data_IF_223726955923
#
_entry.id   IF_223726955923
#
_cell.length_a   1.000
_cell.length_b   1.000
_cell.length_c   1.000
_cell.angle_alpha   90.00
_cell.angle_beta   90.00
_cell.angle_gamma   90.00
#
_symmetry.space_group_name_H-M   'P 1'
#
loop_
_entity.id
_entity.type
_entity.pdbx_description
1 polymer ?
#
# COMPACT_ATOMS: atom_id res chain seq x y z
N UNK A 1 -12.05 20.38 -7.26
CA UNK A 1 -11.39 20.72 -5.85
C UNK A 1 -9.66 20.55 -6.21
N UNK A 2 -8.81 21.13 -6.18
CA UNK A 2 -7.44 21.39 -6.19
C UNK A 2 -6.66 21.07 -5.17
N UNK A 3 -6.30 19.98 -4.89
CA UNK A 3 -4.83 19.55 -4.63
C UNK A 3 -3.98 20.68 -4.30
N UNK A 4 -3.34 20.71 -3.54
CA UNK A 4 -2.00 21.39 -3.04
C UNK A 4 -0.90 20.33 -2.97
N UNK A 5 0.53 20.59 -3.83
CA UNK A 5 1.39 19.39 -3.79
C UNK A 5 2.40 20.02 -3.68
N UNK A 6 3.20 19.16 -2.94
CA UNK A 6 4.65 19.47 -2.18
C UNK A 6 5.80 18.57 -3.17
N UNK A 7 6.87 19.08 -3.45
CA UNK A 7 8.14 17.97 -3.99
C UNK A 7 9.35 18.06 -2.73
N UNK A 8 8.80 17.23 -2.10
CA UNK A 8 9.78 17.03 -0.77
C UNK A 8 10.95 15.85 -1.12
N UNK A 9 10.31 14.88 -2.08
CA UNK A 9 11.33 13.66 -2.51
C UNK A 9 12.27 14.00 -3.54
N UNK A 10 12.04 14.84 -4.45
CA UNK A 10 12.76 14.97 -5.60
C UNK A 10 12.03 13.78 -6.93
N UNK A 11 12.51 13.69 -7.58
CA UNK A 11 12.49 12.85 -8.90
C UNK A 11 13.68 11.24 -8.76
N UNK A 12 12.90 10.43 -7.65
CA UNK A 12 13.50 8.97 -7.46
C UNK A 12 12.45 8.07 -8.51
N UNK A 13 13.32 7.28 -9.04
CA UNK A 13 12.98 6.41 -9.91
C UNK A 13 13.97 5.38 -9.16
N UNK A 14 13.72 4.20 -9.13
CA UNK A 14 14.54 2.91 -8.37
C UNK A 14 13.79 1.59 -9.80
N UNK A 15 15.10 0.49 -9.82
CA UNK A 15 14.51 -0.21 -11.00
C UNK A 15 14.31 -1.31 -10.20
N UNK A 16 13.57 -2.05 -10.87
CA UNK A 16 12.56 -2.98 -10.33
C UNK A 16 12.77 -4.39 -11.00
N UNK A 17 13.04 -5.60 -10.38
CA UNK A 17 13.25 -7.00 -10.50
C UNK A 17 12.05 -8.07 -9.67
N UNK A 18 11.95 -8.81 -10.43
CA UNK A 18 10.76 -9.99 -9.79
C UNK A 18 11.46 -11.00 -10.00
N UNK A 19 11.65 -12.09 -8.68
CA UNK A 19 12.46 -13.32 -8.63
C UNK A 19 11.42 -13.72 -7.60
N UNK A 20 11.35 -15.48 -7.98
CA UNK A 20 10.45 -16.20 -7.18
C UNK A 20 9.12 -15.51 -6.56
N UNK A 21 8.76 -14.62 -7.27
CA UNK A 21 6.75 -13.97 -6.92
C UNK A 21 7.60 -12.63 -5.75
N UNK A 22 8.73 -12.57 -5.47
CA UNK A 22 9.48 -11.19 -4.60
C UNK A 22 9.79 -10.28 -5.22
N UNK A 23 9.08 -8.92 -5.10
CA UNK A 23 10.00 -7.90 -5.75
C UNK A 23 10.85 -7.05 -4.97
N UNK A 24 11.68 -6.85 -5.85
CA UNK A 24 13.47 -6.27 -5.47
C UNK A 24 13.12 -4.65 -5.89
N UNK A 25 13.82 -4.01 -5.29
CA UNK A 25 14.34 -2.55 -5.80
C UNK A 25 15.84 -2.13 -6.08
N UNK A 26 16.05 -1.71 -6.89
CA UNK A 26 17.57 -1.51 -6.93
C UNK A 26 17.87 -0.09 -5.89
N UNK A 27 18.72 0.23 -4.81
CA UNK A 27 18.76 1.55 -4.21
C UNK A 27 19.94 2.69 -4.91
N UNK A 28 20.19 3.14 -4.30
CA UNK A 28 20.85 4.35 -4.90
C UNK A 28 22.30 3.84 -4.34
N UNK A 29 22.61 3.02 -3.48
CA UNK A 29 23.90 2.52 -3.30
C UNK A 29 24.18 1.00 -4.00
N UNK A 30 23.12 0.48 -4.83
CA UNK A 30 23.37 -0.54 -5.99
C UNK A 30 22.75 -1.62 -5.21
N UNK A 31 22.11 -1.53 -3.91
CA UNK A 31 21.69 -2.63 -3.21
C UNK A 31 20.04 -2.90 -3.43
N UNK A 32 20.64 -4.24 -3.42
CA UNK A 32 18.58 -5.19 -4.06
C UNK A 32 17.93 -5.27 -2.62
N UNK A 33 17.07 -4.66 -2.30
CA UNK A 33 16.21 -4.81 -1.22
C UNK A 33 15.12 -5.62 -1.85
N UNK A 34 14.08 -6.53 -0.68
CA UNK A 34 13.02 -6.52 -1.21
C UNK A 34 11.95 -5.41 -1.11
N UNK A 35 10.38 -5.57 -1.35
CA UNK A 35 9.41 -5.22 -0.64
C UNK A 35 8.66 -4.80 -0.19
N UNK A 36 8.55 -4.04 0.64
CA UNK A 36 7.32 -3.99 1.78
C UNK A 36 5.94 -4.70 1.55
N UNK A 37 5.69 -4.91 0.14
CA UNK A 37 4.73 -5.51 0.37
C UNK A 37 4.86 -6.95 -0.05
N UNK A 38 5.86 -7.66 -0.66
CA UNK A 38 6.60 -9.13 -0.62
C UNK A 38 6.46 -9.12 0.98
N UNK A 39 7.24 -8.49 2.09
CA UNK A 39 7.48 -8.85 3.27
C UNK A 39 5.88 -9.26 3.98
N UNK A 40 4.96 -8.21 3.83
CA UNK A 40 3.60 -8.64 4.34
C UNK A 40 2.72 -9.30 3.60
N UNK A 41 3.16 -9.70 2.24
CA UNK A 41 2.05 -10.83 1.52
C UNK A 41 2.84 -12.54 2.51
N UNK A 42 4.44 -12.35 2.15
CA UNK A 42 4.51 -13.77 3.26
C UNK A 42 4.04 -13.96 4.43
N UNK A 43 3.68 -13.22 5.29
CA UNK A 43 2.75 -13.90 6.23
C UNK A 43 1.06 -13.73 5.89
N UNK A 44 0.89 -13.83 5.21
CA UNK A 44 -0.75 -14.07 4.49
C UNK A 44 -0.39 -15.46 3.76
N UNK A 45 0.35 -16.29 3.55
CA UNK A 45 0.71 -17.46 3.00
C UNK A 45 0.42 -18.34 2.53
N UNK A 46 0.54 -18.99 4.48
CA UNK A 46 -0.63 -19.62 4.53
C UNK A 46 -2.19 -19.85 4.54
N UNK A 47 -2.50 -18.83 5.36
CA UNK A 47 -3.95 -18.33 5.19
C UNK A 47 -4.55 -18.54 3.29
N UNK A 48 -3.60 -17.71 2.68
CA UNK A 48 -4.25 -17.97 1.29
C UNK A 48 -4.18 -19.34 0.61
N UNK A 49 -2.82 -19.57 1.24
CA UNK A 49 -2.84 -21.30 1.12
C UNK A 49 -3.81 -22.14 0.75
N UNK A 50 -4.40 -21.60 2.34
CA UNK A 50 -5.42 -22.88 2.81
C UNK A 50 -7.36 -22.17 2.45
N UNK A 51 -6.93 -20.91 1.94
CA UNK A 51 -8.05 -20.46 1.37
C UNK A 51 -8.21 -20.72 0.12
N UNK A 52 -6.96 -20.77 -1.15
CA UNK A 52 -7.28 -21.59 -2.35
C UNK A 52 -7.75 -22.75 -1.79
N UNK A 53 -7.05 -23.65 -1.33
CA UNK A 53 -7.60 -25.42 -1.08
C UNK A 53 -9.07 -25.25 -0.80
N UNK A 54 -9.47 -24.83 0.17
CA UNK A 54 -10.78 -24.94 0.55
C UNK A 54 -11.65 -24.26 -0.84
N UNK A 55 -11.44 -23.27 -1.14
CA UNK A 55 -12.07 -22.59 -2.85
C UNK A 55 -12.07 -23.44 -4.07
N UNK A 56 -11.03 -24.12 -4.44
CA UNK A 56 -10.37 -24.73 -5.81
C UNK A 56 -9.58 -23.32 -6.49
N UNK A 57 -8.89 -23.98 -7.23
CA UNK A 57 -7.41 -23.28 -7.89
C UNK A 57 -8.39 -22.16 -8.88
N UNK A 58 -9.06 -22.76 -9.36
CA UNK A 58 -9.76 -21.74 -10.87
C UNK A 58 -10.90 -20.92 -9.69
N UNK A 59 -11.36 -21.11 -8.74
CA UNK A 59 -12.10 -19.74 -8.61
C UNK A 59 -11.57 -19.20 -7.26
N UNK A 60 -10.22 -19.65 -7.04
CA UNK A 60 -9.41 -19.23 -6.06
C UNK A 60 -9.02 -17.76 -7.43
N UNK A 61 -8.36 -18.29 -8.59
CA UNK A 61 -8.05 -17.61 -9.86
C UNK A 61 -9.01 -16.80 -10.05
N UNK A 62 -10.12 -17.05 -10.20
CA UNK A 62 -11.05 -15.55 -10.93
C UNK A 62 -11.15 -14.50 -9.61
N UNK A 63 -11.21 -15.33 -8.56
CA UNK A 63 -11.75 -13.89 -7.15
C UNK A 63 -10.52 -13.18 -7.37
N UNK A 64 -9.19 -13.63 -7.16
CA UNK A 64 -7.86 -12.55 -7.09
C UNK A 64 -7.83 -11.74 -8.48
N UNK A 65 -7.94 -12.40 -9.54
CA UNK A 65 -8.28 -12.01 -10.92
C UNK A 65 -8.95 -10.56 -10.84
N UNK A 66 -10.23 -10.66 -10.68
CA UNK A 66 -11.46 -9.91 -9.97
C UNK A 66 -11.04 -8.64 -8.81
N UNK A 67 -10.32 -9.38 -7.93
CA UNK A 67 -10.28 -7.86 -7.09
C UNK A 67 -8.77 -7.46 -7.54
N UNK A 68 -7.65 -7.98 -7.85
CA UNK A 68 -6.51 -7.06 -8.58
C UNK A 68 -7.43 -6.11 -9.49
N UNK A 69 -8.19 -6.73 -10.67
CA UNK A 69 -8.41 -5.41 -11.47
C UNK A 69 -8.90 -4.46 -10.68
N UNK A 70 -9.99 -4.55 -9.95
CA UNK A 70 -10.86 -3.66 -9.10
C UNK A 70 -9.72 -2.46 -8.37
N UNK A 71 -9.04 -3.34 -7.84
CA UNK A 71 -7.87 -2.69 -6.94
C UNK A 71 -7.11 -1.89 -7.72
N UNK A 72 -6.60 -1.96 -8.81
CA UNK A 72 -5.64 -1.20 -10.00
C UNK A 72 -6.19 -0.11 -10.27
N UNK A 73 -7.63 -0.27 -11.11
CA UNK A 73 -8.84 1.10 -11.28
C UNK A 73 -9.18 1.80 -10.24
N UNK A 74 -9.48 1.51 -9.00
CA UNK A 74 -9.49 2.15 -8.13
C UNK A 74 -8.32 3.63 -7.70
N UNK A 75 -7.67 2.61 -7.10
CA UNK A 75 -6.01 3.30 -7.39
C UNK A 75 -5.89 4.24 -8.21
N UNK A 76 -5.85 3.79 -9.34
CA UNK A 76 -5.98 5.22 -10.93
C UNK A 76 -6.53 5.97 -10.91
N UNK A 77 -7.74 5.35 -10.52
CA UNK A 77 -9.24 6.80 -10.17
C UNK A 77 -8.79 7.90 -8.96
N UNK A 78 -8.49 7.21 -8.35
CA UNK A 78 -7.86 7.89 -7.22
C UNK A 78 -6.34 8.48 -7.14
N UNK A 79 -5.52 8.11 -7.80
CA UNK A 79 -4.48 8.75 -8.28
C UNK A 79 -4.41 10.34 -9.29
N UNK A 80 -5.45 9.92 -10.28
CA UNK A 80 -5.84 11.13 -11.20
C UNK A 80 -6.58 11.90 -10.93
N UNK A 81 -7.19 11.38 -9.93
CA UNK A 81 -8.06 12.93 -8.99
C UNK A 81 -7.16 13.62 -8.30
N UNK A 82 -6.42 12.77 -6.97
CA UNK A 82 -5.32 13.43 -6.30
C UNK A 82 -4.22 14.77 -6.58
N UNK A 83 -3.86 14.00 -8.09
CA UNK A 83 -3.19 14.68 -8.97
C UNK A 83 -3.69 15.49 -9.84
N UNK A 84 -5.02 16.24 -9.43
CA UNK A 84 -5.95 17.25 -10.03
C UNK A 84 -6.10 17.04 -11.65
N UNK A 85 -5.85 15.35 -12.11
CA UNK A 85 -6.18 15.42 -13.43
C UNK A 85 -7.76 15.44 -14.11
N UNK A 86 -8.02 15.34 -15.02
CA UNK A 86 -9.20 15.45 -15.63
C UNK A 86 -9.71 13.73 -15.64
N UNK A 87 -10.49 13.34 -15.03
CA UNK A 87 -11.21 11.98 -15.05
C UNK A 87 -11.66 11.53 -16.73
N UNK A 88 -11.23 10.50 -17.01
CA UNK A 88 -11.85 10.13 -18.46
C UNK A 88 -12.49 9.00 -17.96
N UNK A 89 -13.67 8.99 -17.65
CA UNK A 89 -14.57 8.03 -16.86
C UNK A 89 -15.15 6.94 -18.05
N UNK A 90 -15.07 7.07 -19.28
CA UNK A 90 -15.27 6.22 -19.91
C UNK A 90 -14.01 5.25 -20.01
N UNK A 91 -13.00 5.36 -19.56
CA UNK A 91 -12.04 4.35 -19.35
C UNK A 91 -12.37 3.38 -17.76
N UNK A 92 -12.86 3.54 -17.78
CA UNK A 92 -13.16 2.77 -16.12
C UNK A 92 -14.34 2.40 -16.24
N UNK A 93 -14.33 1.30 -15.44
CA UNK A 93 -15.18 0.28 -15.35
C UNK A 93 -16.51 0.98 -14.37
N UNK A 94 -17.77 0.76 -14.85
CA UNK A 94 -19.06 1.49 -14.07
C UNK A 94 -18.62 1.38 -12.83
N UNK A 95 -18.01 0.21 -12.03
CA UNK A 95 -17.75 -0.36 -10.78
C UNK A 95 -17.15 0.84 -9.82
N UNK A 96 -15.74 0.86 -10.80
CA UNK A 96 -14.81 2.00 -10.68
C UNK A 96 -15.28 3.51 -10.29
N UNK A 97 -15.77 3.64 -11.14
CA UNK A 97 -16.86 5.14 -11.26
C UNK A 97 -17.69 4.95 -9.87
N UNK A 98 -18.78 4.29 -9.49
CA UNK A 98 -19.53 3.81 -8.28
C UNK A 98 -19.19 3.99 -6.88
N UNK A 99 -17.48 3.56 -6.97
CA UNK A 99 -16.96 2.83 -5.85
C UNK A 99 -15.89 4.43 -5.83
N UNK A 100 -15.82 5.03 -7.13
CA UNK A 100 -15.03 6.26 -6.29
C UNK A 100 -16.07 7.36 -5.82
N UNK A 101 -17.08 7.72 -6.46
CA UNK A 101 -18.15 8.39 -5.94
C UNK A 101 -18.47 8.42 -4.48
N UNK A 102 -18.52 7.03 -3.91
CA UNK A 102 -18.73 6.99 -2.88
C UNK A 102 -17.27 7.31 -1.93
N UNK A 103 -16.15 7.34 -2.36
CA UNK A 103 -14.82 7.38 -1.94
C UNK A 103 -14.54 8.86 -1.79
N UNK A 104 -15.23 9.62 -3.12
CA UNK A 104 -14.51 11.03 -2.84
C UNK A 104 -14.81 12.17 -1.71
N UNK A 105 -15.77 11.82 -1.16
CA UNK A 105 -16.15 12.91 0.22
C UNK A 105 -14.98 12.40 1.32
N UNK A 106 -14.51 10.91 0.94
CA UNK A 106 -13.20 10.97 1.90
C UNK A 106 -12.16 11.38 1.14
N UNK A 107 -11.55 10.81 0.33
CA UNK A 107 -10.60 11.70 -1.10
C UNK A 107 -10.68 13.51 -0.68
N UNK A 108 -11.54 14.29 -0.84
CA UNK A 108 -11.80 15.24 -0.28
C UNK A 108 -11.19 15.82 0.87
N UNK A 109 -11.32 15.14 1.42
CA UNK A 109 -10.33 15.42 2.98
C UNK A 109 -8.67 15.63 2.72
N UNK A 110 -8.35 15.01 2.21
CA UNK A 110 -6.65 15.09 1.57
C UNK A 110 -6.27 16.63 1.16
N UNK A 111 -5.50 17.08 1.65
CA UNK A 111 -4.58 18.14 1.05
C UNK A 111 -3.25 18.02 1.14
N UNK A 112 -2.17 19.50 0.76
CA UNK A 112 -1.01 19.66 0.95
C UNK A 112 -0.47 18.14 0.64
N UNK A 113 -0.30 17.73 -0.33
CA UNK A 113 -0.19 15.95 -1.32
C UNK A 113 1.70 16.37 -1.11
N UNK A 114 2.39 15.15 -0.49
CA UNK A 114 3.95 15.18 -0.52
C UNK A 114 4.53 13.97 -1.34
N UNK A 115 3.41 13.22 -1.86
CA UNK A 115 3.70 12.38 -2.39
C UNK A 115 2.42 11.47 -3.44
N UNK A 116 1.83 11.00 -4.48
CA UNK A 116 1.25 10.15 -5.16
C UNK A 116 2.38 8.92 -5.64
N UNK A 117 1.87 7.58 -5.84
CA UNK A 117 2.43 6.64 -6.52
C UNK A 117 4.16 7.03 -6.42
N UNK A 118 4.68 7.04 -5.13
CA UNK A 118 5.84 7.34 -5.21
C UNK A 118 6.38 6.26 -4.31
N UNK A 119 7.83 6.04 -5.03
CA UNK A 119 8.33 5.16 -4.77
C UNK A 119 9.53 5.44 -3.21
N UNK A 120 9.19 4.85 -2.16
CA UNK A 120 10.07 5.43 -0.77
C UNK A 120 11.00 3.98 -0.22
N UNK A 121 12.11 4.32 0.18
CA UNK A 121 12.85 3.01 0.33
C UNK A 121 13.44 3.65 2.44
N UNK A 122 14.00 2.64 2.60
CA UNK A 122 14.81 3.09 3.85
C UNK A 122 15.83 1.66 3.70
N UNK A 123 16.92 2.52 3.97
CA UNK A 123 18.56 1.57 3.67
C UNK A 123 18.98 1.18 5.18
N UNK A 124 18.34 1.24 6.42
CA UNK A 124 17.96 1.16 7.78
C UNK A 124 17.73 -0.01 7.81
N UNK A 125 16.43 -0.11 6.99
CA UNK A 125 15.67 -1.36 7.06
C UNK A 125 15.43 -2.17 6.05
N UNK A 126 16.13 -1.81 4.78
CA UNK A 126 16.63 -3.04 4.01
C UNK A 126 15.26 -3.05 3.16
N UNK A 127 14.45 -2.24 3.07
CA UNK A 127 13.19 -2.60 2.15
C UNK A 127 12.73 -1.35 1.65
N UNK A 128 11.87 -1.08 0.28
CA UNK A 128 11.51 0.03 -0.67
C UNK A 128 10.46 -0.31 -1.13
N UNK A 129 9.04 0.25 -1.39
CA UNK A 129 7.94 0.17 -1.83
C UNK A 129 7.19 1.48 -2.43
N UNK A 130 6.11 1.39 -2.97
CA UNK A 130 5.55 2.54 -3.49
C UNK A 130 4.12 2.56 -2.81
N UNK A 131 4.05 4.21 -2.41
CA UNK A 131 3.26 4.54 -1.44
C UNK A 131 2.18 4.87 -2.16
N UNK A 132 0.70 4.77 -1.75
CA UNK A 132 -0.37 5.55 -2.74
C UNK A 132 -0.35 6.88 -2.16
N UNK A 133 -0.01 7.62 -1.11
CA UNK A 133 -0.40 8.42 -1.02
C UNK A 133 -0.06 8.88 0.63
N UNK A 134 0.96 10.12 0.78
CA UNK A 134 1.32 11.15 1.52
C UNK A 134 0.76 12.60 1.48
N UNK A 135 0.16 12.31 2.83
CA UNK A 135 -0.38 14.49 2.87
C UNK A 135 -1.29 14.33 3.89
N UNK A 136 -1.80 15.44 4.29
CA UNK A 136 -2.78 15.53 4.98
C UNK A 136 -3.76 15.24 4.76
N UNK A 137 -4.44 14.56 5.98
CA UNK A 137 -5.32 14.09 6.20
C UNK A 137 -6.53 14.59 7.24
N UNK A 138 -7.77 15.62 6.65
CA UNK A 138 -8.14 16.24 8.02
C UNK A 138 -7.06 17.31 8.46
N UNK A 139 -6.83 17.97 7.78
CA UNK A 139 -5.12 18.86 8.37
C UNK A 139 -4.11 18.70 9.07
N UNK A 140 -3.64 17.01 9.06
CA UNK A 140 -2.94 15.82 9.52
C UNK A 140 -2.06 15.27 9.02
N UNK A 141 -0.59 15.32 8.89
CA UNK A 141 0.38 14.58 7.88
C UNK A 141 -0.25 13.25 7.90
N UNK A 142 -0.63 12.33 6.89
CA UNK A 142 -0.58 11.16 7.16
C UNK A 142 -0.47 10.17 5.65
N UNK A 143 0.15 8.80 6.60
CA UNK A 143 0.19 7.96 5.07
C UNK A 143 -0.96 7.57 4.91
N UNK A 144 -1.50 7.72 3.85
CA UNK A 144 -3.37 7.07 3.26
C UNK A 144 -2.58 6.09 2.36
N UNK A 145 -3.20 5.14 2.70
CA UNK A 145 -3.18 3.73 1.75
C UNK A 145 -4.86 3.59 1.16
N UNK A 146 -5.05 3.05 0.04
CA UNK A 146 -6.26 3.30 -0.13
C UNK A 146 -6.50 1.30 -0.60
N UNK A 147 -7.89 0.68 -0.49
CA UNK A 147 -7.93 -0.70 -0.26
C UNK A 147 -9.38 -0.90 -0.57
N UNK A 148 -9.45 -1.81 -1.70
CA UNK A 148 -10.94 -2.44 -2.20
C UNK A 148 -10.99 -3.58 -1.42
N UNK A 149 -12.32 -3.90 -1.20
CA UNK A 149 -12.48 -5.10 -0.75
C UNK A 149 -13.68 -5.90 -0.79
N UNK A 150 -14.59 -6.57 -0.71
CA UNK A 150 -15.82 -7.63 -1.25
C UNK A 150 -16.73 -7.01 0.13
N UNK A 151 -15.99 -6.54 1.33
CA UNK A 151 -16.95 -6.58 2.39
C UNK A 151 -15.80 -5.41 3.47
N UNK A 152 -16.34 -4.58 4.03
CA UNK A 152 -15.54 -3.87 5.10
C UNK A 152 -14.76 -5.21 6.26
N UNK A 153 -13.71 -5.26 5.98
CA UNK A 153 -12.93 -5.87 6.86
C UNK A 153 -12.62 -5.56 8.47
N UNK A 154 -13.03 -6.59 9.99
CA UNK A 154 -12.41 -5.91 11.03
C UNK A 154 -11.21 -5.47 11.10
N UNK A 155 -10.50 -4.73 12.03
CA UNK A 155 -9.57 -3.66 12.02
C UNK A 155 -8.88 -5.09 12.46
N UNK A 156 -9.43 -6.17 13.64
CA UNK A 156 -7.72 -6.96 13.86
C UNK A 156 -7.09 -7.59 12.41
N UNK A 157 -8.14 -7.60 11.35
CA UNK A 157 -7.55 -8.26 10.59
C UNK A 157 -6.60 -7.11 9.08
N UNK A 158 -6.25 -6.11 9.82
CA UNK A 158 -6.04 -4.96 8.78
C UNK A 158 -4.07 -4.91 9.03
N UNK A 159 -3.84 -5.50 10.23
CA UNK A 159 -2.51 -5.59 10.98
C UNK A 159 -1.09 -5.22 9.51
N UNK A 160 -1.68 -6.50 9.00
CA UNK A 160 -0.71 -6.25 7.60
C UNK A 160 -0.62 -4.64 6.66
N UNK A 161 -1.82 -3.99 6.63
CA UNK A 161 -1.95 -2.88 6.26
C UNK A 161 -1.28 -1.65 7.15
N UNK A 162 -1.48 -1.77 8.28
CA UNK A 162 -0.72 -0.75 9.67
C UNK A 162 0.56 -1.14 9.39
N UNK A 163 1.05 -2.52 8.94
CA UNK A 163 2.49 -2.45 9.36
C UNK A 163 3.13 -1.85 7.77
N UNK A 164 2.40 -2.02 6.73
CA UNK A 164 2.54 -1.55 5.76
C UNK A 164 2.91 0.01 5.51
N UNK A 165 1.63 0.73 5.64
CA UNK A 165 1.66 1.95 6.29
C UNK A 165 2.75 2.55 7.06
N UNK A 166 3.43 1.74 8.16
CA UNK A 166 4.31 2.26 9.51
C UNK A 166 5.61 1.91 8.58
N UNK A 167 6.09 1.17 7.67
CA UNK A 167 7.47 1.42 6.76
C UNK A 167 7.22 2.55 6.04
N UNK A 168 6.30 3.05 5.51
CA UNK A 168 6.22 4.28 4.37
C UNK A 168 6.27 5.88 5.26
N UNK A 169 5.87 5.88 6.33
CA UNK A 169 5.97 6.61 7.55
C UNK A 169 7.37 6.86 7.90
N UNK A 170 8.30 5.68 7.99
CA UNK A 170 9.70 5.39 8.86
C UNK A 170 10.23 5.72 7.14
N UNK A 171 10.20 5.08 5.99
CA UNK A 171 11.05 5.46 5.13
C UNK A 171 10.62 6.95 4.28
N UNK A 172 9.72 7.17 4.59
CA UNK A 172 9.44 9.16 3.99
C UNK A 172 10.35 9.79 5.19
N UNK A 173 10.15 9.63 6.84
CA UNK A 173 11.00 10.26 7.93
C UNK A 173 12.41 10.02 7.27
N UNK A 174 13.37 9.01 6.90
CA UNK A 174 14.60 8.45 6.74
C UNK A 174 15.12 9.78 5.57
N UNK A 175 14.24 9.86 4.48
CA UNK A 175 14.49 10.10 3.11
C UNK A 175 14.08 11.76 2.79
N UNK A 176 13.42 12.24 3.73
CA UNK A 176 13.11 14.05 4.16
C UNK A 176 12.87 14.63 5.23
N UNK A 177 13.03 13.52 6.28
CA UNK A 177 13.36 14.29 8.18
C UNK A 177 11.78 14.62 8.30
N UNK A 178 10.64 14.82 7.55
CA UNK A 178 9.30 14.69 7.75
C UNK A 178 8.65 14.02 8.83
N UNK A 179 8.14 13.90 10.00
CA UNK A 179 7.70 13.55 10.85
C UNK A 179 6.28 12.75 9.95
N UNK A 180 6.03 11.51 9.62
CA UNK A 180 4.11 11.09 9.65
C UNK A 180 3.70 10.71 11.22
N UNK A 181 2.84 11.15 11.48
CA UNK A 181 2.25 10.35 12.97
C UNK A 181 0.90 9.58 12.54
N UNK A 182 0.26 9.89 11.42
CA UNK A 182 -0.87 9.07 11.23
C UNK A 182 -0.84 8.37 9.99
N UNK A 183 -1.72 7.10 10.31
CA UNK A 183 -1.86 6.23 9.08
C UNK A 183 -3.38 5.91 9.31
N UNK A 184 -3.93 5.96 7.43
CA UNK A 184 -4.98 6.09 7.01
C UNK A 184 -5.32 4.83 6.19
N UNK A 185 -5.70 3.73 6.74
CA UNK A 185 -6.30 2.88 5.47
C UNK A 185 -8.04 3.15 5.02
N UNK A 186 -8.04 4.06 3.77
CA UNK A 186 -9.05 3.79 3.38
C UNK A 186 -9.75 3.02 2.50
N UNK A 187 -10.85 2.27 2.79
CA UNK A 187 -11.33 1.04 2.29
C UNK A 187 -12.94 1.07 1.91
N UNK A 188 -12.77 0.96 0.55
CA UNK A 188 -13.83 0.81 -0.08
C UNK A 188 -14.61 -0.26 -0.70
N UNK A 189 -15.40 -0.49 -0.94
CA UNK A 189 -16.54 -1.63 -1.14
C UNK A 189 -17.32 -1.57 -2.56
N UNK A 190 -17.86 -3.00 -3.51
CA UNK A 190 -18.43 -2.22 -4.86
C UNK A 190 -19.71 -2.24 -4.32
N UNK A 191 -20.23 -2.10 -3.07
CA UNK A 191 -21.77 -1.92 -2.46
C UNK A 191 -21.34 -0.53 -2.12
N UNK A 192 -20.36 0.17 -2.12
CA UNK A 192 -20.30 1.73 -2.17
C UNK A 192 -20.39 2.21 -0.39
N UNK A 193 -19.94 0.92 0.46
CA UNK A 193 -19.56 1.15 1.84
C UNK A 193 -18.13 1.91 2.07
N UNK A 194 -17.84 2.75 2.63
CA UNK A 194 -16.62 3.26 2.60
C UNK A 194 -16.09 3.42 4.06
N UNK A 195 -14.95 2.89 4.66
CA UNK A 195 -14.39 3.28 5.97
C UNK A 195 -13.17 3.43 5.78
N UNK A 196 -13.03 4.26 6.71
CA UNK A 196 -11.33 5.24 7.10
C UNK A 196 -11.18 4.57 8.51
N UNK A 197 -9.86 3.82 8.55
CA UNK A 197 -9.17 3.54 9.67
C UNK A 197 -8.27 4.38 10.36
N UNK A 198 -8.31 5.20 11.22
CA UNK A 198 -7.25 5.86 11.74
C UNK A 198 -6.53 5.57 12.95
N UNK A 199 -5.11 5.03 13.14
CA UNK A 199 -3.93 5.07 13.25
C UNK A 199 -2.97 5.95 13.71
N UNK A 200 -2.70 5.96 14.65
CA UNK A 200 -1.68 7.19 15.32
C UNK A 200 -0.52 6.47 16.02
N UNK A 201 -0.96 5.28 16.80
CA UNK A 201 0.55 4.48 17.68
C UNK A 201 0.88 3.73 16.68
N UNK A 202 2.18 3.82 16.32
CA UNK A 202 3.37 3.60 15.28
C UNK A 202 4.30 2.32 16.21
N UNK A 203 4.79 2.27 17.72
CA UNK A 203 5.33 1.69 18.41
C UNK A 203 5.11 0.36 17.96
N UNK A 204 3.53 -0.11 18.27
CA UNK A 204 3.68 -1.15 18.06
C UNK A 204 3.83 -2.26 16.86
N UNK A 205 3.41 -1.29 16.06
CA UNK A 205 3.49 -1.42 14.64
C UNK A 205 4.90 -1.85 13.94
N UNK A 206 5.74 -0.88 14.69
CA UNK A 206 7.30 -0.22 14.27
C UNK A 206 8.30 -2.08 14.60
N UNK A 207 7.58 -2.67 15.91
CA UNK A 207 7.98 -3.73 16.50
C UNK A 207 7.54 -5.35 15.76
N UNK A 208 6.42 -4.69 15.11
CA UNK A 208 6.20 -5.94 14.13
C UNK A 208 6.02 -5.94 13.21
N UNK A 209 6.95 -4.82 12.14
CA UNK A 209 7.50 -4.94 11.45
C UNK A 209 8.75 -5.01 10.77
N UNK A 210 9.73 -4.65 12.35
CA UNK A 210 10.64 -5.57 12.62
C UNK A 210 10.77 -7.41 12.50
N UNK A 211 9.79 -7.52 12.85
CA UNK A 211 10.00 -8.71 13.69
C UNK A 211 9.44 -9.53 12.28
N UNK A 212 8.15 -8.97 11.02
CA UNK A 212 7.84 -9.54 9.42
C UNK A 212 9.49 -9.45 8.73
N UNK A 213 10.39 -8.77 8.79
CA UNK A 213 11.36 -8.20 8.07
C UNK A 213 12.41 -9.40 8.27
N UNK A 214 12.64 -10.24 9.76
CA UNK A 214 13.32 -10.77 10.74
C UNK A 214 13.13 -12.34 9.99
N UNK A 215 11.81 -12.25 10.01
CA UNK A 215 10.96 -13.73 9.76
C UNK A 215 10.98 -13.89 8.08
N UNK A 216 10.91 -12.78 7.92
CA UNK A 216 11.24 -12.71 5.94
C UNK A 216 12.59 -13.38 5.21
N UNK A 217 13.51 -12.46 6.02
CA UNK A 217 14.87 -12.58 5.80
C UNK A 217 15.24 -14.22 6.11
N UNK A 218 14.75 -14.48 7.46
CA UNK A 218 15.69 -16.13 7.95
C UNK A 218 14.73 -17.02 6.83
N UNK A 219 13.98 -16.91 6.55
CA UNK A 219 12.85 -17.87 5.46
C UNK A 219 13.72 -18.16 3.87
N UNK A 220 13.60 -16.91 3.56
CA UNK A 220 14.42 -16.93 2.35
C UNK A 220 16.23 -17.14 2.26
N UNK A 221 16.57 -16.82 3.27
CA UNK A 221 18.47 -17.01 3.17
C UNK A 221 18.29 -18.63 3.83
N UNK A 222 17.13 -19.48 4.31
CA UNK A 222 17.28 -21.23 4.25
C UNK A 222 17.33 -21.53 2.92
N UNK A 223 16.24 -21.65 1.86
CA UNK A 223 15.56 -21.71 1.18
C UNK A 223 16.76 -21.22 -0.21
N UNK A 224 17.57 -20.44 -0.05
CA UNK A 224 18.79 -20.58 -1.04
C UNK A 224 20.42 -21.05 -0.26
N UNK A 225 19.87 -21.97 0.54
CA UNK A 225 21.00 -22.31 1.04
C UNK A 225 20.86 -24.26 1.03
N UNK A 226 19.36 -24.47 0.73
CA UNK A 226 18.85 -25.82 0.87
C UNK A 226 18.65 -26.96 1.62
N UNK A 227 18.31 -26.08 3.30
CA UNK A 227 17.84 -26.60 4.13
C UNK A 227 16.07 -26.47 3.68
#
# INVERSE_FOLDING_TARGET
MNFIHHNFLGDIELNKKETQGIRFYNLPDGQWVPSITSVTSFYNREIFAKWRKRVGIEEANRVTKKATARGTDFHEAAQAYLMNLQLNWEEFRPMTQFMFHHAKPYLDKINNVHAIERTLYSEYLGLAGRVDCIGEYEGELAVIDFKTSEKIKPEKWLENYFVQETFYACAYYEMTGIPVKKLITLMVTPGGEVKVFDKRNKDDYIKLLVRYIKEFVHHNTRTENGE
#
